data_IF_152212114166
#
_entry.id   IF_152212114166
#
_cell.length_a   1.000
_cell.length_b   1.000
_cell.length_c   1.000
_cell.angle_alpha   90.00
_cell.angle_beta   90.00
_cell.angle_gamma   90.00
#
_symmetry.space_group_name_H-M   'P 1'
#
loop_
_entity.id
_entity.type
_entity.pdbx_description
1 polymer ?
#
# COMPACT_ATOMS: atom_id res chain seq x y z
N UNK A 1 10.90 -23.31 -11.62
CA UNK A 1 11.60 -22.41 -11.03
C UNK A 1 10.26 -21.57 -11.05
N UNK A 2 9.66 -21.52 -9.40
CA UNK A 2 8.41 -20.66 -9.16
C UNK A 2 9.17 -19.19 -9.77
N UNK A 3 8.79 -18.51 -10.42
CA UNK A 3 9.08 -16.99 -11.41
C UNK A 3 8.26 -16.06 -10.65
N UNK A 4 7.97 -15.92 -9.21
CA UNK A 4 6.83 -14.61 -9.17
C UNK A 4 7.48 -13.72 -8.45
N UNK A 5 6.90 -12.56 -8.63
CA UNK A 5 7.81 -11.55 -7.56
C UNK A 5 8.01 -11.25 -6.38
N UNK A 6 8.54 -11.28 -5.68
CA UNK A 6 8.11 -11.22 -4.58
C UNK A 6 8.09 -9.70 -4.19
N UNK A 7 6.80 -9.65 -3.14
CA UNK A 7 6.65 -8.39 -2.33
C UNK A 7 6.43 -8.37 -1.10
N UNK A 8 6.66 -7.22 -0.89
CA UNK A 8 6.85 -6.77 0.44
C UNK A 8 5.77 -5.74 0.81
N UNK A 9 4.64 -5.70 2.17
CA UNK A 9 3.87 -5.04 2.55
C UNK A 9 4.35 -3.87 3.79
N UNK A 10 4.80 -2.84 3.41
CA UNK A 10 4.73 -2.34 4.43
C UNK A 10 3.55 -1.25 5.16
N UNK A 11 3.36 -1.67 6.57
CA UNK A 11 1.98 -1.34 7.66
C UNK A 11 2.35 -0.79 9.02
N UNK A 12 1.82 0.19 9.56
CA UNK A 12 1.88 1.01 10.74
C UNK A 12 0.92 0.36 11.73
N UNK A 13 -0.50 -0.40 11.23
CA UNK A 13 -1.48 -0.45 11.88
C UNK A 13 -2.29 -1.65 12.05
N UNK A 14 -3.81 -1.74 11.47
CA UNK A 14 -4.78 -2.39 11.64
C UNK A 14 -4.23 -3.41 10.84
N UNK A 15 -3.97 -3.41 9.25
CA UNK A 15 -3.66 -4.29 8.43
C UNK A 15 -4.81 -4.77 7.29
N UNK A 16 -6.29 -4.10 7.37
CA UNK A 16 -7.52 -4.36 6.45
C UNK A 16 -6.89 -4.67 5.16
N UNK A 17 -5.89 -3.74 4.79
CA UNK A 17 -5.68 -3.65 3.12
C UNK A 17 -4.40 -4.51 2.97
N UNK A 18 -3.47 -5.00 4.08
CA UNK A 18 -2.85 -6.32 4.55
C UNK A 18 -3.66 -7.55 4.18
N UNK A 19 -4.84 -7.26 4.73
CA UNK A 19 -5.76 -9.03 4.73
C UNK A 19 -6.62 -8.96 3.29
N UNK A 20 -6.63 -8.23 2.54
CA UNK A 20 -7.02 -7.83 1.35
C UNK A 20 -6.18 -8.58 0.33
N UNK A 21 -4.77 -8.01 0.14
CA UNK A 21 -3.69 -8.99 -0.33
C UNK A 21 -3.38 -10.28 -0.07
N UNK A 22 -3.83 -10.40 1.12
CA UNK A 22 -3.52 -11.90 1.70
C UNK A 22 -4.67 -13.11 0.87
N UNK A 23 -5.99 -12.23 1.13
CA UNK A 23 -7.12 -13.04 0.78
C UNK A 23 -6.44 -12.67 -0.97
N UNK A 24 -6.37 -12.15 -1.48
CA UNK A 24 -6.43 -12.23 -3.29
C UNK A 24 -5.31 -13.33 -3.86
N UNK A 25 -4.14 -13.18 -2.47
CA UNK A 25 -3.12 -14.02 -3.44
C UNK A 25 -3.97 -15.62 -2.93
N UNK A 26 -4.67 -15.30 -1.63
CA UNK A 26 -5.17 -17.24 -1.86
C UNK A 26 -6.11 -17.75 -2.42
N UNK A 27 -7.38 -16.77 -3.09
CA UNK A 27 -8.05 -16.35 -4.20
C UNK A 27 -7.55 -16.74 -5.57
N UNK A 28 -6.25 -16.69 -6.29
CA UNK A 28 -5.60 -16.40 -6.97
C UNK A 28 -5.90 -15.37 -7.93
N UNK A 29 -6.11 -14.00 -7.69
CA UNK A 29 -6.13 -12.74 -7.72
C UNK A 29 -4.80 -12.49 -8.16
N UNK A 30 -3.65 -12.38 -7.11
CA UNK A 30 -2.27 -11.94 -7.23
C UNK A 30 -1.98 -13.70 -7.84
N UNK A 31 -1.88 -13.67 -8.59
CA UNK A 31 -0.45 -15.24 -9.51
C UNK A 31 0.55 -14.44 -9.87
N UNK A 32 0.84 -14.02 -10.23
CA UNK A 32 2.35 -12.92 -10.51
C UNK A 32 3.56 -12.40 -9.84
N UNK A 33 3.01 -12.33 -8.26
CA UNK A 33 3.27 -11.61 -7.06
C UNK A 33 2.95 -12.64 -6.13
N UNK A 34 4.32 -12.74 -5.57
CA UNK A 34 3.58 -13.46 -3.54
C UNK A 34 3.99 -12.25 -2.63
N UNK A 35 3.35 -12.28 -1.44
CA UNK A 35 3.63 -11.66 -0.40
C UNK A 35 4.84 -12.20 0.27
N UNK A 36 6.55 -11.86 0.81
CA UNK A 36 7.36 -12.31 1.09
C UNK A 36 7.24 -12.19 2.58
N UNK A 37 7.02 -10.69 2.58
CA UNK A 37 7.26 -10.10 4.13
C UNK A 37 6.48 -9.17 4.33
N UNK A 38 6.14 -9.19 5.71
CA UNK A 38 5.44 -8.16 6.29
C UNK A 38 6.10 -6.76 7.15
N UNK A 39 6.65 -6.09 6.81
CA UNK A 39 7.08 -4.45 7.88
C UNK A 39 6.24 -3.67 8.32
N UNK A 40 6.66 -3.94 9.46
CA UNK A 40 5.76 -2.93 10.38
C UNK A 40 6.64 -1.66 10.77
N UNK A 41 6.28 -0.56 11.12
CA UNK A 41 6.84 0.71 11.40
C UNK A 41 6.83 0.65 13.45
N UNK A 42 5.46 -0.10 13.62
CA UNK A 42 5.11 -0.39 15.13
C UNK A 42 5.09 -2.03 14.93
N UNK A 43 5.62 -2.39 16.19
CA UNK A 43 5.86 -3.45 17.20
C UNK A 43 4.40 -3.95 17.05
N UNK A 44 3.39 -3.37 17.70
CA UNK A 44 2.00 -3.58 17.94
C UNK A 44 1.33 -3.55 16.89
N UNK A 45 1.65 -3.32 15.94
CA UNK A 45 0.57 -3.35 14.81
C UNK A 45 -0.14 -4.62 14.52
N UNK A 46 -1.19 -4.78 14.54
CA UNK A 46 -2.54 -6.04 14.40
C UNK A 46 -2.12 -6.69 12.86
N UNK A 47 -1.49 -5.95 12.23
CA UNK A 47 -0.98 -6.02 10.65
C UNK A 47 -0.13 -7.07 10.84
N UNK A 48 0.68 -7.58 12.62
CA UNK A 48 1.80 -8.30 12.09
C UNK A 48 0.97 -9.63 12.35
N UNK A 49 0.03 -9.63 13.38
CA UNK A 49 -0.92 -10.75 13.76
C UNK A 49 -1.17 -11.36 12.18
N UNK A 50 -2.09 -10.31 11.23
CA UNK A 50 -2.62 -10.96 10.14
C UNK A 50 -1.55 -11.86 9.11
N UNK A 51 0.36 -11.28 9.45
CA UNK A 51 0.69 -11.98 8.48
C UNK A 51 1.10 -13.47 9.36
N UNK A 52 1.56 -13.43 10.68
CA UNK A 52 1.63 -14.72 11.40
C UNK A 52 0.68 -15.43 11.02
N UNK A 53 -0.54 -15.38 10.98
CA UNK A 53 -1.94 -16.36 10.38
C UNK A 53 -1.81 -16.90 9.05
N UNK A 54 -1.26 -15.88 8.00
CA UNK A 54 -1.44 -16.43 7.16
C UNK A 54 0.14 -17.07 6.60
N UNK A 55 0.77 -17.67 7.68
CA UNK A 55 2.29 -17.82 7.72
C UNK A 55 3.48 -17.10 6.63
N UNK A 56 3.18 -15.61 6.78
CA UNK A 56 4.05 -14.65 5.75
C UNK A 56 5.07 -14.35 6.89
N UNK A 57 6.32 -14.13 6.41
CA UNK A 57 7.51 -13.77 7.55
C UNK A 57 7.27 -11.93 8.10
N UNK A 58 7.52 -11.68 9.15
CA UNK A 58 7.63 -10.22 9.36
C UNK A 58 8.60 -9.82 9.85
N UNK A 59 8.91 -8.55 10.07
CA UNK A 59 10.10 -7.89 10.43
C UNK A 59 9.23 -6.13 11.32
N UNK A 60 9.86 -5.87 12.17
CA UNK A 60 9.64 -4.55 12.89
C UNK A 60 10.20 -3.57 12.45
N UNK A 61 10.35 -2.63 12.07
CA UNK A 61 11.37 -1.41 11.52
C UNK A 61 11.03 -0.21 12.58
N UNK A 62 11.05 -0.40 13.48
CA UNK A 62 10.42 1.26 14.48
C UNK A 62 11.42 2.52 13.99
N UNK A 63 10.43 3.54 13.80
CA UNK A 63 11.27 4.72 13.60
C UNK A 63 11.48 5.68 15.20
N UNK A 64 11.10 5.20 16.44
CA UNK A 64 11.45 5.92 17.52
C UNK A 64 12.54 5.83 17.92
N UNK A 65 13.22 6.87 18.13
CA UNK A 65 14.57 7.24 18.56
C UNK A 65 15.49 7.12 18.01
N UNK A 66 15.44 7.02 16.39
CA UNK A 66 16.83 6.63 15.46
C UNK A 66 16.40 8.05 14.43
N UNK A 67 17.67 8.29 13.22
CA UNK A 67 16.98 9.11 12.38
C UNK A 67 15.93 8.76 11.04
N UNK A 68 15.84 9.04 10.11
CA UNK A 68 15.16 8.42 9.21
C UNK A 68 16.02 7.58 8.22
N UNK A 69 17.17 7.83 7.86
CA UNK A 69 18.40 6.98 7.40
C UNK A 69 18.04 5.69 8.48
N UNK A 70 18.73 5.44 9.44
CA UNK A 70 18.43 4.47 10.54
C UNK A 70 17.41 3.33 10.24
N UNK A 71 16.43 4.34 10.27
CA UNK A 71 15.13 3.79 9.73
C UNK A 71 14.89 2.87 8.58
N UNK A 72 15.02 3.90 7.19
CA UNK A 72 15.24 3.62 5.99
C UNK A 72 16.04 2.32 5.61
N UNK A 73 17.84 2.62 6.08
CA UNK A 73 18.19 0.97 6.01
C UNK A 73 17.96 0.53 6.95
N UNK A 74 17.40 0.08 8.46
CA UNK A 74 16.88 -1.02 8.38
C UNK A 74 15.83 -1.74 7.47
N UNK A 75 14.86 -1.31 6.97
CA UNK A 75 13.57 -1.63 6.02
C UNK A 75 14.65 -2.24 4.95
N UNK A 76 15.66 -1.19 4.32
CA UNK A 76 15.97 -2.09 3.17
C UNK A 76 16.81 -3.58 3.29
N UNK A 77 17.23 -3.78 4.37
CA UNK A 77 18.34 -4.80 5.20
C UNK A 77 16.90 -5.68 4.81
N UNK A 78 15.89 -5.24 5.50
CA UNK A 78 14.47 -6.46 5.81
C UNK A 78 14.36 -6.96 4.08
N UNK A 79 14.08 -6.14 2.83
CA UNK A 79 14.07 -6.13 1.93
C UNK A 79 14.94 -6.82 1.09
N UNK A 80 16.35 -6.22 1.25
CA UNK A 80 17.12 -7.34 0.37
C UNK A 80 17.47 -8.66 0.58
N UNK A 81 17.44 -9.28 2.37
CA UNK A 81 17.15 -10.69 2.44
C UNK A 81 16.55 -11.48 2.11
N UNK A 82 14.60 -10.54 1.82
CA UNK A 82 13.85 -11.68 1.31
C UNK A 82 14.18 -11.47 -0.25
N UNK A 83 14.56 -10.75 -0.91
CA UNK A 83 15.24 -10.59 -2.28
C UNK A 83 13.43 -9.57 -2.87
N UNK A 84 13.03 -8.55 -1.99
CA UNK A 84 11.74 -7.88 -2.73
C UNK A 84 11.69 -7.24 -3.90
N UNK A 85 11.15 -7.18 -4.39
CA UNK A 85 10.73 -6.52 -6.03
C UNK A 85 10.10 -5.62 -5.70
N UNK A 86 8.81 -5.73 -4.99
CA UNK A 86 7.59 -4.72 -5.09
C UNK A 86 7.34 -4.70 -3.43
N UNK A 87 7.08 -3.33 -3.16
CA UNK A 87 6.82 -2.83 -2.57
C UNK A 87 5.13 -2.25 -1.89
N UNK A 88 4.60 -2.80 -1.17
CA UNK A 88 3.11 -2.12 -1.13
C UNK A 88 2.97 -1.52 0.21
N UNK A 89 2.59 0.28 0.14
CA UNK A 89 2.23 0.39 1.10
C UNK A 89 0.82 0.50 1.91
N UNK A 90 0.66 -0.13 2.95
CA UNK A 90 -0.94 -0.36 3.13
C UNK A 90 -0.97 0.28 4.40
N UNK A 91 -1.53 1.40 4.36
CA UNK A 91 -1.53 1.91 5.73
C UNK A 91 -0.20 2.11 6.04
N UNK A 92 0.73 2.63 5.74
CA UNK A 92 2.25 2.59 6.51
C UNK A 92 2.04 4.64 6.43
N UNK A 93 2.06 5.21 7.62
CA UNK A 93 2.58 6.27 7.98
C UNK A 93 4.01 7.29 7.89
N UNK A 94 4.87 6.35 7.49
CA UNK A 94 5.91 6.87 7.68
C UNK A 94 6.14 7.69 5.94
N UNK A 95 6.86 8.84 5.61
CA UNK A 95 7.06 9.28 4.48
C UNK A 95 8.61 8.67 4.40
N UNK A 96 8.73 7.92 3.18
CA UNK A 96 9.65 7.41 2.55
C UNK A 96 10.39 8.56 2.02
N UNK A 97 12.05 8.68 2.18
CA UNK A 97 13.04 9.59 1.51
C UNK A 97 12.99 8.97 -0.02
N UNK A 98 13.56 10.29 -1.01
CA UNK A 98 13.57 9.98 -2.35
C UNK A 98 14.84 9.23 -2.73
N UNK A 99 15.97 9.22 -2.02
CA UNK A 99 16.79 8.41 -1.97
C UNK A 99 16.21 6.83 -1.89
N UNK A 100 15.36 6.57 -0.55
CA UNK A 100 14.52 5.13 -0.58
C UNK A 100 13.57 4.73 -1.66
N UNK A 101 13.11 5.65 -2.30
CA UNK A 101 12.32 5.72 -3.57
C UNK A 101 12.74 5.88 -4.84
N UNK A 102 14.12 5.96 -5.03
CA UNK A 102 15.52 6.04 -5.84
C UNK A 102 15.57 4.52 -6.08
N UNK A 103 15.68 3.97 -4.88
CA UNK A 103 15.94 2.41 -5.11
C UNK A 103 14.93 1.57 -5.41
N UNK A 104 14.07 2.04 -5.29
CA UNK A 104 13.09 1.18 -6.12
C UNK A 104 11.84 2.11 -7.24
N UNK A 105 12.43 1.94 -7.99
CA UNK A 105 11.66 2.68 -9.70
C UNK A 105 10.61 2.08 -10.04
N UNK A 106 9.64 2.62 -10.00
CA UNK A 106 7.86 2.19 -10.20
C UNK A 106 8.04 0.74 -9.77
N UNK A 107 8.00 0.73 -8.86
CA UNK A 107 8.17 -0.38 -8.08
C UNK A 107 7.74 -0.20 -6.46
N UNK A 108 7.32 0.65 -5.84
CA UNK A 108 6.70 0.97 -4.55
C UNK A 108 5.01 1.62 -5.10
N UNK A 109 4.11 1.04 -4.23
CA UNK A 109 2.72 1.31 -4.63
C UNK A 109 1.99 2.12 -3.92
N UNK A 110 1.46 2.78 -3.57
CA UNK A 110 0.62 2.94 -2.56
C UNK A 110 -0.94 3.23 -2.72
N UNK A 111 -1.91 3.15 -2.07
CA UNK A 111 -3.79 3.26 -1.97
C UNK A 111 -3.49 4.72 -1.14
N UNK A 112 -4.30 5.30 -1.77
CA UNK A 112 -5.05 6.51 -1.27
C UNK A 112 -6.20 6.65 -1.07
N UNK A 113 -7.49 7.19 0.10
CA UNK A 113 -8.65 6.62 -0.05
C UNK A 113 -8.88 8.16 -0.48
N UNK A 114 -8.67 8.61 -1.34
CA UNK A 114 -9.03 9.26 -2.57
C UNK A 114 -9.11 9.13 -4.15
N UNK A 115 -10.02 9.91 -5.00
CA UNK A 115 -9.73 10.25 -5.73
C UNK A 115 -8.78 11.45 -6.57
N UNK A 116 -7.61 10.73 -6.28
CA UNK A 116 -6.37 12.12 -6.53
C UNK A 116 -6.53 12.75 -8.05
N UNK A 117 -6.10 13.49 -7.98
CA UNK A 117 -5.63 14.95 -7.63
C UNK A 117 -6.62 15.63 -5.82
N UNK A 118 -7.87 15.20 -5.60
CA UNK A 118 -8.70 15.31 -4.61
C UNK A 118 -8.36 14.60 -3.59
N UNK A 119 -8.27 15.91 -2.37
CA UNK A 119 -7.74 15.47 -0.56
C UNK A 119 -6.67 14.51 -0.68
N UNK A 120 -5.71 14.96 -1.37
CA UNK A 120 -4.46 14.29 -1.08
C UNK A 120 -3.19 15.19 -0.73
N UNK A 121 -1.43 14.45 -0.69
CA UNK A 121 -0.76 15.30 -0.10
C UNK A 121 -0.88 15.45 1.38
N UNK A 122 0.46 16.22 1.87
CA UNK A 122 0.56 16.41 2.98
C UNK A 122 -0.86 17.04 4.02
N UNK A 123 -0.83 15.75 5.12
CA UNK A 123 -1.95 16.05 6.25
C UNK A 123 -3.09 15.40 5.64
N UNK A 124 -3.39 14.44 4.87
CA UNK A 124 -4.67 14.26 4.13
C UNK A 124 -4.23 12.30 4.78
N UNK A 125 -4.69 11.92 5.73
CA UNK A 125 -4.03 10.52 6.11
C UNK A 125 -6.17 10.44 6.65
N UNK A 126 -5.95 9.02 6.68
CA UNK A 126 -7.03 8.20 7.57
C UNK A 126 -8.58 8.89 7.37
N UNK A 127 -9.04 9.37 8.93
CA UNK A 127 -10.01 9.57 8.72
C UNK A 127 -10.57 11.32 8.47
N UNK A 128 -9.30 11.90 7.96
CA UNK A 128 -9.08 13.40 7.68
C UNK A 128 -9.63 13.06 6.30
N UNK A 129 -9.21 12.48 5.52
CA UNK A 129 -9.52 12.54 3.94
C UNK A 129 -11.25 12.03 3.52
N UNK A 130 -11.73 11.44 4.43
CA UNK A 130 -13.02 11.22 4.61
C UNK A 130 -13.51 12.85 4.89
N UNK A 131 -13.63 12.57 6.04
CA UNK A 131 -13.98 14.01 6.61
C UNK A 131 -13.48 15.28 6.31
N UNK A 132 -12.62 15.56 5.12
CA UNK A 132 -12.74 16.83 3.87
C UNK A 132 -13.76 16.35 3.09
N UNK A 133 -13.50 15.59 2.39
CA UNK A 133 -14.79 14.97 1.30
C UNK A 133 -16.14 15.44 1.86
N UNK A 134 -16.79 15.04 3.09
CA UNK A 134 -17.78 15.76 3.63
C UNK A 134 -18.06 17.12 3.97
N UNK A 135 -16.64 17.77 4.35
CA UNK A 135 -16.91 19.10 4.66
C UNK A 135 -17.03 19.72 3.05
N UNK A 136 -16.42 19.38 2.21
CA UNK A 136 -16.54 19.87 0.65
C UNK A 136 -17.46 19.50 -0.05
N UNK A 137 -18.29 19.12 0.56
CA UNK A 137 -19.82 18.24 -0.54
C UNK A 137 -19.90 17.69 -1.74
N UNK A 138 -18.50 17.11 -2.15
CA UNK A 138 -18.66 16.52 -2.90
C UNK A 138 -19.69 15.27 -2.71
N UNK A 139 -19.91 14.95 -3.97
CA UNK A 139 -20.98 13.92 -4.11
C UNK A 139 -20.07 12.49 -4.71
N UNK A 140 -19.17 12.36 -4.93
CA UNK A 140 -18.36 11.51 -5.24
C UNK A 140 -16.89 11.41 -4.75
N UNK A 141 -16.60 10.07 -4.15
CA UNK A 141 -14.92 10.33 -4.00
C UNK A 141 -14.29 8.69 -3.82
N UNK A 142 -13.44 8.11 -3.49
CA UNK A 142 -12.94 7.16 -3.78
C UNK A 142 -11.67 6.44 -3.49
N UNK A 143 -10.83 5.11 -3.89
CA UNK A 143 -9.77 5.15 -4.09
C UNK A 143 -8.94 5.21 -5.25
N UNK A 144 -7.39 5.52 -4.87
CA UNK A 144 -6.03 5.29 -5.73
C UNK A 144 -5.08 4.71 -4.98
N UNK A 145 -4.75 4.04 -6.58
CA UNK A 145 -3.52 3.45 -6.54
C UNK A 145 -2.72 4.08 -7.61
N UNK A 146 -1.36 4.57 -6.86
CA UNK A 146 -0.40 5.30 -7.68
C UNK A 146 0.86 4.36 -7.48
N UNK A 147 2.05 5.08 -8.33
CA UNK A 147 3.20 4.54 -7.67
C UNK A 147 4.23 6.08 -6.68
N UNK A 148 4.55 5.56 -5.48
CA UNK A 148 4.91 6.46 -5.33
C UNK A 148 6.65 7.30 -5.79
N UNK A 149 6.73 8.55 -6.03
CA UNK A 149 7.82 9.24 -5.95
C UNK A 149 8.13 10.00 -4.66
N UNK A 150 8.96 11.05 -4.89
CA UNK A 150 8.81 12.39 -4.14
C UNK A 150 8.44 13.02 -3.20
N UNK A 151 7.22 13.26 -4.33
CA UNK A 151 6.16 14.10 -3.82
C UNK A 151 4.51 13.15 -3.41
N UNK A 152 4.19 13.78 -1.87
CA UNK A 152 3.57 12.74 -1.38
C UNK A 152 1.81 12.38 -2.12
N UNK A 153 1.86 11.56 -2.28
CA UNK A 153 0.88 11.31 -3.18
C UNK A 153 0.48 11.96 -4.72
N UNK A 154 1.88 12.14 -5.22
CA UNK A 154 1.86 13.00 -6.84
C UNK A 154 2.43 11.52 -7.79
N UNK A 155 2.84 10.62 -7.23
CA UNK A 155 3.23 9.80 -8.30
C UNK A 155 1.86 9.38 -9.26
N UNK A 156 2.49 8.53 -10.80
CA UNK A 156 1.69 8.16 -11.51
C UNK A 156 0.59 6.81 -11.10
N UNK A 157 -1.13 7.47 -11.61
CA UNK A 157 -1.97 6.51 -11.08
C UNK A 157 -1.59 5.30 -11.81
N UNK A 158 -2.14 4.29 -10.90
CA UNK A 158 -2.47 2.92 -11.52
C UNK A 158 -3.68 2.42 -11.72
N UNK A 159 -4.90 2.78 -10.92
CA UNK A 159 -5.85 2.33 -10.70
C UNK A 159 -6.61 3.79 -9.68
N UNK A 160 -8.12 3.90 -10.47
CA UNK A 160 -8.88 4.50 -9.39
C UNK A 160 -10.32 3.73 -9.55
N UNK A 161 -10.67 3.92 -8.50
CA UNK A 161 -12.37 3.27 -8.45
C UNK A 161 -13.26 4.37 -7.70
N UNK A 162 -14.47 4.93 -7.91
CA UNK A 162 -15.41 6.11 -7.39
C UNK A 162 -16.36 5.26 -6.52
N UNK A 163 -16.53 5.74 -5.32
CA UNK A 163 -17.46 5.52 -4.50
C UNK A 163 -18.36 6.47 -4.54
N UNK A 164 -20.18 6.48 -4.28
CA UNK A 164 -20.71 7.62 -3.97
C UNK A 164 -21.07 7.82 -2.42
N UNK A 165 -21.21 8.58 -2.06
CA UNK A 165 -21.14 9.35 -0.83
C UNK A 165 -22.56 9.66 -0.48
N UNK A 166 -23.02 8.89 0.21
CA UNK A 166 -24.48 8.87 0.31
C UNK A 166 -25.10 10.47 1.85
N UNK A 167 -26.02 10.65 1.57
CA UNK A 167 -26.54 11.44 2.32
C UNK A 167 -26.38 10.82 4.31
N UNK A 168 -26.18 11.10 4.92
CA UNK A 168 -25.85 11.40 6.70
C UNK A 168 -24.62 10.50 6.36
N UNK A 169 -23.69 10.27 5.45
CA UNK A 169 -22.52 9.44 5.53
C UNK A 169 -21.53 10.42 7.15
N UNK A 170 -21.33 9.37 8.13
CA UNK A 170 -20.03 10.06 8.44
C UNK A 170 -18.69 9.56 7.91
N UNK A 171 -17.70 10.22 8.48
CA UNK A 171 -16.30 9.96 8.28
C UNK A 171 -15.70 8.66 8.05
N UNK A 172 -16.57 7.97 9.35
CA UNK A 172 -16.28 6.35 9.74
C UNK A 172 -17.23 5.55 8.74
N UNK A 173 -18.14 6.03 8.38
CA UNK A 173 -19.05 5.21 7.37
C UNK A 173 -18.52 5.23 5.92
N UNK A 174 -18.11 6.17 5.89
CA UNK A 174 -17.53 6.73 4.06
C UNK A 174 -16.38 5.86 4.18
N UNK A 175 -15.26 6.04 5.33
CA UNK A 175 -14.14 5.14 5.42
C UNK A 175 -14.25 3.66 4.56
N UNK A 176 -15.49 3.03 5.84
CA UNK A 176 -15.90 2.29 5.59
C UNK A 176 -15.90 1.33 4.09
N UNK A 177 -16.56 2.33 3.69
CA UNK A 177 -17.33 2.20 1.95
C UNK A 177 -16.33 2.21 1.38
N UNK A 178 -15.12 3.12 1.38
CA UNK A 178 -14.64 3.58 0.60
C UNK A 178 -13.13 2.19 0.45
N UNK A 179 -13.07 1.41 1.92
CA UNK A 179 -12.40 0.88 2.14
C UNK A 179 -12.91 -0.90 1.41
N UNK A 180 -13.95 -0.91 1.46
CA UNK A 180 -14.85 -2.38 1.21
C UNK A 180 -15.18 -1.96 -0.64
N UNK A 181 -15.35 -1.11 -0.50
CA UNK A 181 -16.49 -0.89 -2.24
C UNK A 181 -14.92 -0.11 -3.40
N UNK A 182 -13.49 -0.36 -2.69
CA UNK A 182 -12.67 0.74 -3.53
C UNK A 182 -11.08 0.04 -3.30
N UNK A 183 -10.92 0.06 -1.98
CA UNK A 183 -9.24 -0.17 -1.52
C UNK A 183 -9.32 -1.34 -1.73
N UNK A 184 -9.56 -2.12 -1.09
CA UNK A 184 -9.35 -3.86 -1.41
C UNK A 184 -9.90 -4.60 -2.84
N UNK A 185 -10.41 -4.02 -3.17
CA UNK A 185 -10.81 -4.13 -4.72
C UNK A 185 -9.36 -3.51 -5.47
N UNK A 186 -9.17 -2.25 -5.96
CA UNK A 186 -7.70 -2.09 -6.78
C UNK A 186 -6.65 -2.46 -6.34
N UNK A 187 -6.15 -2.17 -4.73
CA UNK A 187 -5.02 -2.46 -4.48
C UNK A 187 -4.71 -3.66 -4.96
N UNK A 188 -5.14 -5.04 -4.47
CA UNK A 188 -4.69 -6.08 -5.38
C UNK A 188 -4.80 -6.25 -6.90
N UNK A 189 -5.46 -5.80 -7.38
CA UNK A 189 -5.73 -5.73 -8.58
C UNK A 189 -4.56 -5.18 -9.44
N UNK A 190 -4.00 -3.56 -8.77
CA UNK A 190 -2.99 -3.10 -8.95
C UNK A 190 -1.64 -3.72 -8.71
N UNK A 191 -1.73 -4.19 -7.59
CA UNK A 191 -0.60 -5.31 -7.08
C UNK A 191 -0.10 -6.00 -8.57
N UNK A 192 -0.86 -7.07 -8.70
CA UNK A 192 -1.05 -8.20 -10.02
C UNK A 192 -0.61 -7.36 -11.18
N UNK A 193 -1.05 -6.29 -11.38
CA UNK A 193 -0.35 -5.71 -12.58
C UNK A 193 0.94 -5.19 -12.51
N UNK A 194 1.21 -4.62 -11.81
CA UNK A 194 2.49 -4.35 -11.20
C UNK A 194 3.55 -5.82 -11.84
N UNK A 195 2.93 -6.97 -10.69
CA UNK A 195 4.02 -7.68 -10.65
C UNK A 195 4.03 -8.56 -12.11
N UNK A 196 3.14 -8.37 -12.74
CA UNK A 196 2.80 -9.28 -14.14
C UNK A 196 4.01 -8.29 -15.36
N UNK A 197 3.86 -6.95 -15.35
CA UNK A 197 4.80 -6.36 -15.91
C UNK A 197 5.83 -6.52 -15.58
N UNK A 198 6.69 -6.42 -14.44
CA UNK A 198 8.40 -6.86 -13.99
C UNK A 198 8.49 -8.10 -14.38
N UNK A 199 7.48 -8.88 -14.45
CA UNK A 199 7.68 -10.69 -15.09
C UNK A 199 8.09 -10.51 -16.68
N UNK A 200 6.86 -9.90 -17.29
CA UNK A 200 7.28 -9.33 -18.43
C UNK A 200 8.70 -9.26 -19.06
N UNK A 201 8.65 -8.21 -18.13
CA UNK A 201 9.68 -7.39 -18.72
C UNK A 201 11.33 -8.44 -18.11
N UNK A 202 11.30 -9.48 -17.50
CA UNK A 202 12.30 -9.84 -17.03
C UNK A 202 12.46 -11.07 -18.65
N UNK A 203 11.36 -11.66 -18.94
CA UNK A 203 11.39 -12.57 -19.77
C UNK A 203 12.06 -12.06 -21.68
N UNK A 204 11.43 -10.80 -21.73
CA UNK A 204 12.15 -10.25 -22.60
C UNK A 204 13.63 -9.52 -22.73
N UNK A 205 14.45 -9.81 -21.75
CA UNK A 205 15.73 -10.09 -21.61
C UNK A 205 16.38 -11.21 -20.93
N UNK A 206 15.73 -12.41 -21.55
CA UNK A 206 16.18 -13.53 -21.72
C UNK A 206 16.69 -14.14 -23.22
#
# INVERSE_FOLDING_TARGET
MNNKVNIAVLVSGGGTNLQALINAQKSGIITSGEIKLVVSSNKNAYALKRAENAGIKTAVCERKGISQKEFEESILNALEKEKIEVIVLAGFMSILSADFVKRYPERIINVHPSLIPSFCGEGFYGLRVHKAALDYGVKVTGATVHFVNEIPDGGRIIMQKAVEIKENDTPEILQKRVMENAEWIILPAAAEKVCKEIKERKNERI
#
